data_IF_345630718858
#
_entry.id   IF_345630718858
#
_cell.length_a   1.000
_cell.length_b   1.000
_cell.length_c   1.000
_cell.angle_alpha   90.00
_cell.angle_beta   90.00
_cell.angle_gamma   90.00
#
_symmetry.space_group_name_H-M   'P 1'
#
loop_
_entity.id
_entity.type
_entity.pdbx_description
1 polymer ?
#
# COMPACT_ATOMS: atom_id res chain seq x y z
N UNK A 1 -19.55 -1.78 16.97
CA UNK A 1 -18.81 -0.58 15.47
C UNK A 1 -19.89 0.51 15.56
N UNK A 2 -19.40 1.39 15.78
CA UNK A 2 -20.19 2.92 15.26
C UNK A 2 -20.36 2.63 13.22
N UNK A 3 -21.88 2.49 13.28
CA UNK A 3 -22.44 2.84 12.23
C UNK A 3 -22.11 3.87 11.63
N UNK A 4 -22.02 5.30 12.02
CA UNK A 4 -22.26 6.30 11.67
C UNK A 4 -20.70 6.86 11.17
N UNK A 5 -19.66 5.66 11.33
CA UNK A 5 -18.32 5.82 10.70
C UNK A 5 -18.08 4.88 9.57
N UNK A 6 -17.99 5.78 8.39
CA UNK A 6 -17.52 4.93 6.96
C UNK A 6 -16.11 4.71 7.40
N UNK A 7 -15.69 3.03 7.50
CA UNK A 7 -14.44 3.04 7.63
C UNK A 7 -13.84 2.51 6.37
N UNK A 8 -12.37 2.59 6.27
CA UNK A 8 -11.97 2.01 4.98
C UNK A 8 -10.74 1.89 5.22
N UNK A 9 -10.00 0.78 4.37
CA UNK A 9 -9.36 -0.03 4.36
C UNK A 9 -7.63 0.80 3.58
N UNK A 10 -6.33 0.79 4.40
CA UNK A 10 -5.34 1.43 3.29
C UNK A 10 -4.58 0.04 3.34
N UNK A 11 -3.93 -0.62 2.43
CA UNK A 11 -3.07 -1.68 2.55
C UNK A 11 -1.92 -1.05 1.37
N UNK A 12 -0.52 -1.77 1.56
CA UNK A 12 0.61 -2.10 1.18
C UNK A 12 1.23 -3.41 1.27
N UNK A 13 2.13 -3.28 0.19
CA UNK A 13 3.09 -4.33 -0.13
C UNK A 13 4.53 -4.55 -0.45
N UNK A 14 5.19 -5.04 0.33
CA UNK A 14 6.17 -5.23 0.24
C UNK A 14 6.84 -6.75 -1.01
N UNK A 15 7.68 -6.34 -1.89
CA UNK A 15 7.65 -7.94 -3.00
C UNK A 15 8.95 -8.03 -3.20
N UNK A 16 9.19 -9.06 -4.05
CA UNK A 16 9.80 -9.91 -4.72
C UNK A 16 9.50 -10.30 -6.19
N UNK A 17 10.42 -10.59 -7.19
CA UNK A 17 10.41 -10.90 -8.48
C UNK A 17 9.55 -12.26 -8.79
N UNK A 18 8.58 -12.33 -9.55
CA UNK A 18 8.90 -14.17 -9.80
C UNK A 18 9.53 -14.93 -10.14
N UNK A 19 10.40 -13.81 -11.14
CA UNK A 19 11.25 -14.38 -12.13
C UNK A 19 12.81 -13.44 -12.27
N UNK A 20 13.87 -14.17 -11.68
CA UNK A 20 15.06 -13.02 -11.52
C UNK A 20 15.93 -12.49 -12.64
N UNK A 21 15.03 -13.37 -14.44
CA UNK A 21 15.29 -13.01 -15.63
C UNK A 21 14.85 -11.77 -16.22
N UNK A 22 13.47 -11.48 -15.78
CA UNK A 22 12.78 -9.74 -15.76
C UNK A 22 13.67 -9.01 -15.29
N UNK A 23 14.44 -8.29 -16.50
CA UNK A 23 14.91 -6.54 -16.05
C UNK A 23 13.48 -5.61 -15.57
N UNK A 24 12.15 -5.78 -16.16
CA UNK A 24 11.40 -4.89 -15.32
C UNK A 24 10.63 -5.34 -14.57
N UNK A 25 10.64 -4.22 -13.25
CA UNK A 25 9.43 -4.18 -12.05
C UNK A 25 8.18 -3.87 -12.63
N UNK A 26 7.26 -5.27 -12.57
CA UNK A 26 5.53 -4.68 -12.37
C UNK A 26 5.16 -5.52 -11.72
N UNK A 27 3.74 -4.95 -11.35
CA UNK A 27 2.72 -5.90 -10.94
C UNK A 27 2.25 -6.93 -10.96
N UNK A 28 2.72 -7.37 -12.53
CA UNK A 28 2.65 -8.60 -13.13
C UNK A 28 3.67 -9.87 -13.13
N UNK A 29 5.00 -9.58 -12.73
CA UNK A 29 5.55 -10.17 -11.89
C UNK A 29 6.77 -10.47 -11.24
N UNK A 30 5.51 -10.01 -9.58
CA UNK A 30 5.96 -9.54 -8.39
C UNK A 30 5.07 -10.06 -7.28
N UNK A 31 5.77 -11.34 -6.18
CA UNK A 31 4.98 -11.40 -5.41
C UNK A 31 5.03 -10.93 -3.99
N UNK A 32 4.04 -10.46 -3.33
CA UNK A 32 3.75 -9.87 -1.99
C UNK A 32 4.40 -11.10 -0.97
N UNK A 33 5.58 -10.09 -0.15
CA UNK A 33 5.92 -11.16 1.00
C UNK A 33 5.63 -10.21 2.08
N UNK A 34 5.65 -9.21 2.48
CA UNK A 34 5.18 -8.42 3.18
C UNK A 34 3.87 -7.50 3.06
N UNK A 35 3.35 -7.43 3.88
CA UNK A 35 1.53 -6.85 3.84
C UNK A 35 1.17 -6.29 4.86
N UNK A 36 0.87 -4.90 4.81
CA UNK A 36 0.07 -4.47 5.90
C UNK A 36 -1.28 -3.89 5.61
N UNK A 37 -1.77 -3.57 6.49
CA UNK A 37 -3.02 -3.09 6.47
C UNK A 37 -3.66 -2.30 7.57
N UNK A 38 -4.11 -0.88 7.54
CA UNK A 38 -5.02 0.02 8.40
C UNK A 38 -6.45 -0.66 8.23
N UNK A 39 -7.28 0.39 9.25
CA UNK A 39 -9.25 0.39 9.14
C UNK A 39 -8.37 1.77 10.08
N UNK A 40 -9.17 2.94 9.14
CA UNK A 40 -9.02 3.84 9.41
C UNK A 40 -10.39 4.80 8.42
N UNK A 41 -10.67 6.07 9.16
CA UNK A 41 -11.72 6.62 8.52
C UNK A 41 -11.23 7.80 7.93
N UNK A 42 -11.99 8.82 7.11
CA UNK A 42 -11.60 10.01 6.57
C UNK A 42 -11.27 10.96 7.39
N UNK A 43 -10.89 10.96 8.87
CA UNK A 43 -10.14 11.92 9.59
C UNK A 43 -8.82 11.43 9.84
N UNK A 44 -8.66 9.91 9.31
CA UNK A 44 -7.17 9.16 9.46
C UNK A 44 -6.71 8.53 10.49
N UNK A 45 -8.28 8.62 11.85
CA UNK A 45 -8.64 7.39 12.78
C UNK A 45 -7.82 6.39 12.58
N UNK A 46 -7.38 5.61 13.05
CA UNK A 46 -6.88 4.50 13.16
C UNK A 46 -7.68 3.75 14.10
N UNK A 47 -8.67 2.49 13.76
CA UNK A 47 -9.33 1.34 14.30
C UNK A 47 -8.58 -0.01 14.51
N UNK A 48 -7.77 -0.21 13.41
CA UNK A 48 -6.67 -1.63 13.64
C UNK A 48 -5.76 -1.93 12.66
N UNK A 49 -4.57 -2.38 13.24
CA UNK A 49 -3.43 -2.53 12.03
C UNK A 49 -3.35 -4.08 11.93
N UNK A 50 -2.75 -4.22 10.75
CA UNK A 50 -2.22 -5.89 10.97
C UNK A 50 -0.64 -5.73 10.41
N UNK A 51 -0.21 -6.77 10.33
CA UNK A 51 1.40 -6.84 9.42
C UNK A 51 1.34 -7.74 9.75
N UNK A 52 1.81 -8.74 8.31
CA UNK A 52 1.69 -9.90 7.81
C UNK A 52 3.16 -10.17 7.05
N UNK A 53 3.93 -11.15 7.49
CA UNK A 53 4.77 -11.64 6.40
C UNK A 53 4.16 -13.24 5.77
N UNK A 54 4.37 -12.98 4.77
CA UNK A 54 4.10 -14.39 3.89
C UNK A 54 4.82 -15.23 3.85
N UNK A 55 4.53 -15.91 4.54
CA UNK A 55 5.27 -17.70 4.48
C UNK A 55 5.35 -18.54 3.44
N UNK A 56 4.53 -18.33 2.57
CA UNK A 56 4.51 -19.44 1.43
C UNK A 56 5.47 -18.73 0.68
N UNK A 57 5.94 -17.23 0.32
CA UNK A 57 6.99 -16.50 -0.25
C UNK A 57 8.16 -16.41 0.69
N UNK A 58 8.03 -15.76 1.61
CA UNK A 58 8.97 -15.30 2.16
C UNK A 58 10.12 -16.94 2.73
N UNK A 59 9.10 -17.78 3.01
CA UNK A 59 10.14 -19.01 3.49
C UNK A 59 10.39 -20.01 2.29
N UNK A 60 9.62 -20.09 0.99
CA UNK A 60 9.39 -21.22 0.08
C UNK A 60 10.10 -20.69 -0.56
N UNK A 61 10.02 -19.37 -0.70
CA UNK A 61 10.86 -18.89 -2.38
C UNK A 61 12.17 -18.01 -2.16
N UNK A 62 12.90 -18.90 -1.01
CA UNK A 62 14.05 -18.49 -0.88
C UNK A 62 15.04 -17.60 -2.05
N UNK A 63 15.15 -17.67 -2.89
CA UNK A 63 15.73 -17.74 -4.41
C UNK A 63 15.33 -16.42 -4.62
N UNK A 64 13.99 -16.34 -4.73
CA UNK A 64 13.40 -14.85 -5.14
C UNK A 64 13.35 -13.74 -4.19
N UNK A 65 13.28 -14.36 -3.08
CA UNK A 65 13.94 -13.36 -1.65
C UNK A 65 15.38 -12.67 -1.63
N UNK A 66 15.78 -13.44 -2.20
CA UNK A 66 17.59 -12.92 -2.29
C UNK A 66 17.46 -11.82 -3.25
N UNK A 67 16.21 -11.95 -4.34
CA UNK A 67 16.57 -10.50 -5.52
C UNK A 67 15.28 -9.51 -5.14
N UNK A 68 14.69 -9.88 -4.32
CA UNK A 68 13.65 -8.99 -3.25
C UNK A 68 14.70 -7.10 -3.26
N UNK A 69 13.56 -6.42 -3.75
CA UNK A 69 14.40 -4.84 -4.01
C UNK A 69 15.26 -4.46 -2.65
N UNK A 70 14.28 -5.04 -1.84
CA UNK A 70 14.68 -4.52 0.04
C UNK A 70 15.53 -5.95 0.42
N UNK A 71 16.23 -6.84 0.06
CA UNK A 71 16.70 -8.06 0.44
C UNK A 71 17.34 -7.20 1.60
N UNK A 72 18.24 -6.73 2.01
CA UNK A 72 19.23 -6.10 3.00
C UNK A 72 18.26 -5.63 4.22
N UNK A 73 16.87 -5.90 4.24
CA UNK A 73 16.26 -5.77 5.19
C UNK A 73 15.72 -7.02 5.91
N UNK A 74 15.77 -7.41 5.18
CA UNK A 74 15.75 -9.02 5.86
C UNK A 74 15.86 -9.80 6.87
N UNK A 75 17.23 -9.10 7.60
CA UNK A 75 17.54 -9.84 8.77
C UNK A 75 16.61 -8.72 10.26
N UNK A 76 15.90 -7.29 9.52
CA UNK A 76 14.79 -6.55 10.73
C UNK A 76 13.82 -7.95 10.42
N UNK A 77 13.49 -8.14 9.54
CA UNK A 77 12.09 -8.79 9.62
C UNK A 77 12.16 -10.43 10.88
N UNK A 78 13.14 -10.67 10.35
CA UNK A 78 13.06 -11.72 11.46
C UNK A 78 13.14 -11.60 12.98
N UNK A 79 13.90 -9.98 13.01
CA UNK A 79 13.68 -9.65 14.29
C UNK A 79 11.91 -9.01 14.85
N UNK A 80 11.18 -8.50 14.00
CA UNK A 80 10.36 -8.01 13.98
C UNK A 80 9.46 -9.40 14.16
N UNK A 81 9.94 -10.57 13.64
CA UNK A 81 8.79 -11.77 13.89
C UNK A 81 8.94 -12.23 15.23
N UNK A 82 10.23 -11.84 16.01
CA UNK A 82 10.69 -12.89 17.41
C UNK A 82 9.92 -11.38 17.98
N UNK A 83 9.89 -10.44 17.47
CA UNK A 83 9.03 -9.60 18.85
C UNK A 83 7.53 -10.00 18.78
N UNK A 84 7.25 -10.00 17.57
CA UNK A 84 5.50 -9.99 17.32
C UNK A 84 5.10 -8.85 16.74
N UNK A 85 5.88 -8.22 16.57
CA UNK A 85 5.35 -6.61 15.79
C UNK A 85 4.87 -7.13 14.49
N UNK A 86 5.56 -8.46 13.79
CA UNK A 86 5.02 -8.95 12.58
C UNK A 86 4.50 -10.51 12.72
N UNK A 87 3.25 -10.68 12.17
CA UNK A 87 2.71 -12.45 12.09
C UNK A 87 3.55 -12.95 10.86
N UNK A 88 4.04 -14.24 10.84
CA UNK A 88 4.18 -14.56 9.70
C UNK A 88 3.93 -16.22 9.92
N UNK A 89 2.82 -16.27 8.76
CA UNK A 89 1.72 -16.88 8.30
C UNK A 89 1.23 -16.92 6.80
N UNK A 90 0.62 -18.27 6.69
CA UNK A 90 0.24 -18.39 5.32
C UNK A 90 -0.71 -17.18 4.30
N UNK A 91 -0.30 -17.45 3.04
CA UNK A 91 -1.38 -16.52 2.13
C UNK A 91 -2.61 -17.10 2.35
N UNK A 92 -3.27 -18.27 2.80
CA UNK A 92 -4.43 -18.14 3.04
C UNK A 92 -4.80 -17.96 4.11
N UNK A 93 -4.57 -17.79 5.42
CA UNK A 93 -4.57 -17.37 6.55
C UNK A 93 -4.85 -15.29 6.46
N UNK A 94 -3.47 -14.64 5.89
CA UNK A 94 -3.47 -13.51 5.43
C UNK A 94 -5.15 -12.92 4.55
N UNK A 95 -5.38 -14.41 3.82
CA UNK A 95 -6.59 -13.77 3.15
C UNK A 95 -7.77 -13.53 3.54
N UNK A 96 -7.87 -14.84 4.65
CA UNK A 96 -9.26 -14.94 5.60
C UNK A 96 -9.35 -13.82 6.40
N UNK A 97 -8.36 -13.11 7.21
CA UNK A 97 -8.20 -12.15 8.10
C UNK A 97 -8.59 -10.62 7.32
N UNK A 98 -8.33 -10.80 6.24
CA UNK A 98 -8.85 -9.43 5.18
C UNK A 98 -10.06 -9.49 5.22
N UNK A 99 -10.50 -10.51 4.69
CA UNK A 99 -12.04 -10.65 4.37
C UNK A 99 -12.66 -10.38 5.90
N UNK A 100 -11.93 -11.18 6.84
CA UNK A 100 -13.22 -11.27 8.11
C UNK A 100 -13.03 -9.45 8.65
N UNK A 101 -11.74 -8.86 8.85
CA UNK A 101 -11.59 -7.56 8.65
C UNK A 101 -12.68 -6.52 7.49
N UNK A 102 -12.53 -6.60 6.74
CA UNK A 102 -13.67 -6.11 5.57
C UNK A 102 -15.85 -6.33 5.97
N UNK A 103 -15.36 -7.29 6.70
CA UNK A 103 -16.75 -7.78 6.62
C UNK A 103 -17.15 -7.27 8.34
N UNK A 104 -16.37 -7.21 9.63
CA UNK A 104 -16.52 -6.74 10.50
C UNK A 104 -16.50 -5.59 10.94
N UNK A 105 -15.74 -4.68 9.90
CA UNK A 105 -16.22 -3.07 9.84
C UNK A 105 -16.59 -2.75 8.73
N UNK A 106 -17.36 -3.58 8.02
CA UNK A 106 -18.21 -3.19 6.77
C UNK A 106 -17.37 -2.38 5.28
N UNK A 107 -16.41 -2.67 5.54
CA UNK A 107 -15.44 -1.54 4.14
C UNK A 107 -16.03 -2.17 3.13
N UNK A 108 -16.04 -1.39 2.31
CA UNK A 108 -16.51 -1.15 0.78
C UNK A 108 -15.40 -0.34 0.09
N UNK A 109 -14.56 -0.14 0.42
CA UNK A 109 -13.60 1.00 -0.19
C UNK A 109 -11.99 0.17 0.35
N UNK A 110 -11.38 -0.20 -0.57
CA UNK A 110 -9.80 -0.16 -0.20
C UNK A 110 -8.96 0.78 -0.81
N UNK A 111 -8.14 1.21 -0.19
CA UNK A 111 -6.87 2.27 -0.91
C UNK A 111 -5.18 1.70 -0.42
N UNK A 112 -4.76 2.08 -1.56
CA UNK A 112 -3.00 2.01 -1.54
C UNK A 112 -2.59 3.36 -2.53
N UNK A 113 -1.65 3.98 -2.38
CA UNK A 113 -0.70 5.02 -3.17
C UNK A 113 0.05 4.22 -4.40
N UNK A 114 -0.54 4.59 -5.48
CA UNK A 114 -0.46 3.83 -7.23
C UNK A 114 -1.27 2.36 -7.05
N UNK A 115 -2.49 2.34 -6.24
CA UNK A 115 -3.05 1.34 -6.10
C UNK A 115 -3.04 -0.11 -7.44
N UNK A 116 -2.84 0.64 -8.34
CA UNK A 116 -2.51 -0.57 -9.62
C UNK A 116 -1.12 -1.50 -9.52
N UNK A 117 -0.24 -1.17 -8.94
CA UNK A 117 0.56 -2.05 -8.28
C UNK A 117 0.42 -3.10 -7.47
N UNK A 118 -0.34 -2.68 -6.31
CA UNK A 118 -0.24 -3.57 -5.10
C UNK A 118 -1.59 -4.43 -5.29
N UNK A 119 -2.55 -4.24 -6.36
CA UNK A 119 -3.98 -4.76 -6.95
C UNK A 119 -3.52 -6.16 -7.77
N UNK A 120 -1.96 -5.72 -8.57
CA UNK A 120 -1.81 -6.86 -9.55
C UNK A 120 -0.77 -7.21 -8.73
N UNK A 121 0.18 -7.25 -7.82
CA UNK A 121 1.25 -7.69 -6.79
C UNK A 121 -0.18 -9.18 -6.41
N UNK A 122 -1.21 -8.21 -5.47
CA UNK A 122 -1.73 -9.18 -4.59
C UNK A 122 -2.65 -10.25 -5.58
N UNK A 123 -2.99 -10.09 -6.65
CA UNK A 123 -3.42 -10.63 -7.79
C UNK A 123 -2.93 -11.85 -7.92
N UNK A 124 -1.43 -11.82 -8.43
CA UNK A 124 -0.43 -12.01 -8.96
C UNK A 124 -0.35 -13.22 -7.76
N UNK A 125 -0.15 -12.94 -6.29
CA UNK A 125 0.48 -13.81 -5.58
C UNK A 125 -0.72 -14.72 -5.46
N UNK A 126 -1.46 -14.17 -5.26
CA UNK A 126 -3.04 -15.48 -5.17
C UNK A 126 -3.03 -16.49 -6.58
N UNK A 127 -2.81 -15.23 -7.62
CA UNK A 127 -2.54 -16.65 -8.66
C UNK A 127 -1.67 -18.19 -8.41
N UNK A 128 -0.40 -17.34 -8.54
CA UNK A 128 0.96 -18.31 -8.05
C UNK A 128 0.83 -19.33 -6.87
N UNK A 129 0.31 -18.63 -5.77
CA UNK A 129 -0.03 -19.96 -4.89
C UNK A 129 -0.69 -21.11 -4.88
N UNK A 130 -2.10 -20.04 -5.64
CA UNK A 130 -3.18 -21.39 -5.97
C UNK A 130 -2.75 -22.02 -7.29
N UNK A 131 -2.06 -22.11 -8.23
CA UNK A 131 -1.70 -22.20 -9.25
C UNK A 131 -3.46 -22.24 -10.05
N UNK A 132 -4.05 -20.81 -10.01
CA UNK A 132 -5.02 -20.73 -10.32
C UNK A 132 -5.22 -19.17 -10.97
N UNK A 133 -5.61 -19.11 -12.38
CA UNK A 133 -5.50 -17.76 -13.10
C UNK A 133 -7.09 -17.20 -12.85
N UNK A 134 -8.18 -18.05 -12.09
CA UNK A 134 -9.47 -17.72 -12.39
C UNK A 134 -9.61 -16.52 -10.50
N UNK A 135 -8.81 -17.34 -9.72
CA UNK A 135 -9.01 -16.39 -8.95
C UNK A 135 -8.29 -15.58 -7.99
N UNK A 136 -9.05 -14.33 -7.44
CA UNK A 136 -8.77 -12.86 -7.05
C UNK A 136 -8.48 -12.69 -5.60
N UNK A 137 -7.87 -11.81 -4.97
CA UNK A 137 -7.70 -11.35 -3.95
C UNK A 137 -8.77 -10.81 -3.08
N UNK A 138 -9.13 -9.39 -3.50
CA UNK A 138 -10.36 -8.80 -2.81
C UNK A 138 -11.17 -9.61 -2.65
N UNK A 139 -12.51 -9.39 -2.25
CA UNK A 139 -13.32 -10.06 -2.68
C UNK A 139 -14.52 -9.25 -3.51
N UNK A 140 -15.91 -9.85 -3.72
CA UNK A 140 -16.57 -9.74 -4.76
C UNK A 140 -17.06 -7.93 -4.14
N UNK A 141 -17.45 -7.33 -5.32
CA UNK A 141 -18.40 -5.69 -4.56
C UNK A 141 -17.16 -4.62 -3.89
N UNK A 142 -16.21 -5.28 -3.59
CA UNK A 142 -14.77 -4.05 -2.90
C UNK A 142 -14.51 -3.38 -3.98
N UNK A 143 -14.59 -1.95 -3.83
CA UNK A 143 -14.01 -0.37 -4.40
C UNK A 143 -12.70 -0.55 -4.18
N UNK A 144 -12.17 -0.25 -5.60
CA UNK A 144 -10.82 -0.35 -5.11
C UNK A 144 -10.06 0.89 -5.75
N UNK A 145 -9.05 1.86 -4.69
CA UNK A 145 -8.92 3.20 -5.02
C UNK A 145 -7.78 3.49 -4.58
N UNK A 146 -7.39 4.57 -5.29
CA UNK A 146 -5.93 5.42 -5.19
C UNK A 146 -5.75 6.01 -4.92
N UNK A 147 -4.55 6.37 -3.73
CA UNK A 147 -4.70 7.90 -3.28
C UNK A 147 -3.37 8.45 -3.72
N UNK A 148 -2.78 8.07 -4.93
CA UNK A 148 -2.26 8.94 -5.91
C UNK A 148 -3.03 9.79 -7.02
N UNK A 149 -3.84 8.92 -7.45
CA UNK A 149 -5.28 10.19 -8.26
C UNK A 149 -5.87 10.78 -7.05
N UNK A 150 -6.43 10.72 -5.99
CA UNK A 150 -6.33 11.85 -5.19
C UNK A 150 -5.19 12.68 -5.50
N UNK A 151 -4.59 12.52 -5.21
CA UNK A 151 -3.16 13.52 -4.97
C UNK A 151 -2.99 14.42 -5.89
N UNK A 152 -3.33 13.65 -7.53
CA UNK A 152 -3.30 14.34 -8.41
C UNK A 152 -4.12 15.48 -8.61
N UNK A 153 -5.34 15.07 -8.31
CA UNK A 153 -6.77 16.05 -8.15
C UNK A 153 -6.64 17.13 -7.11
N UNK A 154 -6.58 16.81 -5.84
CA UNK A 154 -6.41 17.78 -4.85
C UNK A 154 -4.79 18.77 -4.72
N UNK A 155 -4.35 18.37 -4.85
CA UNK A 155 -2.44 18.61 -4.02
C UNK A 155 -1.45 19.18 -5.44
N UNK A 156 -1.35 18.07 -6.43
CA UNK A 156 -0.52 18.39 -7.41
C UNK A 156 -0.80 19.92 -8.35
N UNK A 157 -1.95 19.99 -8.36
CA UNK A 157 -2.16 21.54 -9.07
C UNK A 157 -2.38 22.82 -8.19
N UNK A 158 -2.15 22.67 -6.44
CA UNK A 158 -1.86 23.76 -5.44
C UNK A 158 -0.63 24.52 -6.03
N UNK A 159 -0.44 25.61 -5.68
CA UNK A 159 0.56 26.39 -5.58
C UNK A 159 1.29 26.29 -4.54
N UNK A 160 0.81 25.86 -3.44
CA UNK A 160 1.42 25.94 -2.69
C UNK A 160 2.49 24.33 -3.03
N UNK A 161 1.75 23.39 -3.43
CA UNK A 161 2.79 22.27 -3.49
C UNK A 161 3.99 22.31 -4.39
N UNK A 162 3.59 23.16 -5.78
CA UNK A 162 4.36 23.38 -6.52
C UNK A 162 5.50 24.33 -5.94
N UNK A 163 5.21 25.01 -5.31
CA UNK A 163 6.47 26.24 -4.84
C UNK A 163 7.21 25.25 -4.10
N UNK A 164 6.99 23.90 -2.87
CA UNK A 164 6.72 23.38 -2.27
C UNK A 164 8.44 22.27 -3.02
N UNK A 165 7.63 21.77 -4.31
CA UNK A 165 8.31 21.05 -5.07
C UNK A 165 9.36 21.54 -5.65
N UNK A 166 9.31 22.79 -6.00
CA UNK A 166 10.41 23.51 -7.03
C UNK A 166 11.61 23.99 -5.95
N UNK A 167 10.96 24.62 -5.08
CA UNK A 167 12.12 24.77 -3.54
C UNK A 167 13.01 23.41 -3.14
N UNK A 168 12.54 22.47 -3.20
CA UNK A 168 13.17 20.80 -2.59
C UNK A 168 13.68 20.34 -3.52
N UNK A 169 13.59 20.54 -4.90
CA UNK A 169 14.40 19.70 -6.08
C UNK A 169 13.39 18.43 -6.40
N UNK A 170 12.01 18.53 -6.05
CA UNK A 170 11.08 17.21 -6.34
C UNK A 170 10.05 17.46 -7.74
N UNK A 171 10.61 17.80 -8.48
CA UNK A 171 10.63 17.83 -9.73
C UNK A 171 10.66 16.68 -10.71
N UNK A 172 10.46 15.92 -11.60
CA UNK A 172 10.24 15.21 -12.58
C UNK A 172 11.47 15.79 -13.63
N UNK A 173 11.85 14.73 -14.53
CA UNK A 173 13.13 15.46 -15.75
C UNK A 173 11.86 15.71 -16.49
N UNK A 174 10.64 15.68 -16.70
CA UNK A 174 9.82 16.78 -17.60
C UNK A 174 9.26 17.77 -16.76
N UNK A 175 9.53 18.56 -15.75
CA UNK A 175 9.33 19.61 -14.48
C UNK A 175 7.83 19.67 -14.14
N UNK A 176 7.46 18.38 -13.78
CA UNK A 176 6.06 17.68 -13.40
C UNK A 176 6.69 17.40 -11.46
N UNK A 177 5.59 17.89 -10.90
CA UNK A 177 5.72 17.94 -9.38
C UNK A 177 5.66 16.07 -9.25
N UNK A 178 6.35 15.66 -7.90
CA UNK A 178 6.54 14.28 -7.43
C UNK A 178 5.38 14.12 -6.69
N UNK A 179 5.00 12.93 -6.92
CA UNK A 179 3.71 12.51 -5.70
C UNK A 179 4.07 11.09 -4.97
N UNK A 180 5.37 10.84 -4.99
CA UNK A 180 5.58 9.58 -4.29
C UNK A 180 5.08 10.07 -3.03
N UNK A 181 4.54 8.60 -2.02
CA UNK A 181 4.16 8.92 -0.43
C UNK A 181 4.72 9.53 0.27
N UNK A 182 6.46 9.43 0.25
CA UNK A 182 7.16 10.35 1.42
C UNK A 182 7.84 12.09 1.04
N UNK A 183 7.44 12.10 -0.34
CA UNK A 183 7.15 13.51 -0.28
C UNK A 183 5.88 14.18 0.00
N UNK A 184 4.80 13.65 -0.51
CA UNK A 184 3.09 13.99 0.08
C UNK A 184 3.39 14.05 1.52
N UNK A 185 3.92 13.14 1.99
CA UNK A 185 4.08 13.14 3.67
C UNK A 185 4.91 14.53 4.13
N UNK A 186 6.10 14.21 3.59
CA UNK A 186 7.11 15.68 4.09
C UNK A 186 6.03 16.98 3.88
N UNK A 187 5.22 17.36 2.66
CA UNK A 187 4.28 17.79 2.74
C UNK A 187 3.64 17.98 3.49
N UNK A 188 3.04 17.32 3.92
CA UNK A 188 1.88 17.25 4.73
C UNK A 188 2.02 17.32 6.36
N UNK A 189 2.95 16.75 6.69
CA UNK A 189 3.87 16.87 7.83
C UNK A 189 4.11 17.89 8.17
N UNK A 190 5.20 18.32 6.74
CA UNK A 190 6.56 19.59 7.46
C UNK A 190 7.74 18.95 7.69
N UNK A 191 7.63 17.70 7.95
CA UNK A 191 8.89 17.04 8.07
C UNK A 191 10.03 16.39 7.19
N UNK A 192 10.75 17.36 6.86
CA UNK A 192 11.41 16.88 5.38
C UNK A 192 12.80 15.89 5.67
N UNK A 193 13.12 16.04 6.91
CA UNK A 193 14.11 14.89 7.55
C UNK A 193 13.32 13.56 7.61
N UNK A 194 12.05 13.06 7.36
CA UNK A 194 11.13 12.04 7.35
C UNK A 194 11.68 10.81 5.93
N UNK A 195 11.97 9.81 6.20
CA UNK A 195 12.35 9.08 5.20
C UNK A 195 11.25 7.52 5.33
N UNK A 196 11.37 7.28 4.20
CA UNK A 196 10.03 5.96 4.36
C UNK A 196 10.64 4.89 4.47
N UNK A 197 10.29 4.11 5.27
CA UNK A 197 10.71 2.74 5.89
C UNK A 197 10.84 1.52 4.66
N UNK A 198 10.00 2.00 4.12
CA UNK A 198 9.72 0.45 2.86
C UNK A 198 9.62 -0.69 3.81
N UNK A 199 8.41 -0.67 4.47
CA UNK A 199 7.67 -2.02 5.25
C UNK A 199 6.22 -1.73 4.78
N UNK A 200 5.80 -2.69 4.58
CA UNK A 200 4.19 -2.42 4.39
C UNK A 200 3.11 -2.02 5.53
N UNK A 201 3.24 -2.12 7.12
CA UNK A 201 2.09 -1.80 7.65
C UNK A 201 2.54 -0.26 7.88
N UNK A 202 3.85 -0.07 8.46
CA UNK A 202 4.97 1.62 8.29
C UNK A 202 4.53 2.63 7.06
N UNK A 203 4.36 1.92 5.82
CA UNK A 203 3.90 2.67 4.66
C UNK A 203 2.29 2.96 4.52
N UNK A 204 1.62 1.65 4.71
CA UNK A 204 0.54 2.29 5.24
C UNK A 204 -0.06 3.74 6.30
N UNK A 205 0.68 3.48 7.52
CA UNK A 205 0.46 4.37 8.50
C UNK A 205 0.87 5.99 7.47
N UNK A 206 1.52 6.16 5.93
CA UNK A 206 1.91 7.41 5.93
C UNK A 206 0.98 7.76 4.91
N UNK A 207 0.69 6.84 3.73
CA UNK A 207 -0.84 6.39 3.06
C UNK A 207 -1.79 7.04 3.48
N UNK A 208 -2.43 6.73 4.84
CA UNK A 208 -3.71 7.19 5.51
C UNK A 208 -3.11 8.78 5.65
N UNK A 209 -2.35 9.29 5.92
CA UNK A 209 -2.11 10.75 6.19
C UNK A 209 -2.23 10.95 4.49
N UNK A 210 -1.98 10.94 3.50
CA UNK A 210 -2.26 11.30 2.49
C UNK A 210 -3.80 11.13 1.96
N UNK A 211 -4.52 10.33 2.32
CA UNK A 211 -5.89 9.48 2.25
C UNK A 211 -6.73 11.40 3.19
N UNK A 212 -6.35 10.83 4.45
CA UNK A 212 -6.83 11.95 5.27
C UNK A 212 -7.03 13.43 4.34
N UNK A 213 -5.69 14.13 4.35
CA UNK A 213 -5.54 15.24 3.93
C UNK A 213 -6.58 15.20 2.55
N UNK A 214 -6.72 14.87 1.20
CA UNK A 214 -7.34 14.75 0.40
C UNK A 214 -9.00 14.77 1.00
N UNK A 215 -9.04 13.90 1.66
CA UNK A 215 -10.40 14.48 2.30
C UNK A 215 -11.05 15.49 2.77
N UNK A 216 -9.92 16.15 3.47
CA UNK A 216 -10.13 17.42 4.53
C UNK A 216 -9.89 18.78 3.22
N UNK A 217 -9.50 18.32 1.76
CA UNK A 217 -9.88 19.57 1.36
C UNK A 217 -11.35 19.67 0.81
N UNK A 218 -11.95 18.96 1.09
CA UNK A 218 -13.56 18.78 0.32
C UNK A 218 -14.24 18.75 -1.36
N UNK A 219 -12.71 18.89 -2.19
CA UNK A 219 -12.66 18.77 -3.26
C UNK A 219 -13.39 17.80 -3.90
N UNK A 220 -13.81 17.92 -4.73
CA UNK A 220 -13.95 16.17 -6.11
C UNK A 220 -13.01 15.70 -6.52
N UNK A 221 -12.82 14.49 -6.64
CA UNK A 221 -11.34 14.13 -7.12
C UNK A 221 -11.93 12.71 -7.26
N UNK A 222 -11.20 11.95 -8.15
CA UNK A 222 -11.48 10.66 -8.78
C UNK A 222 -10.27 10.19 -7.70
N UNK A 223 -10.47 8.58 -7.76
CA UNK A 223 -10.17 7.68 -6.55
C UNK A 223 -10.07 6.29 -7.04
N UNK A 224 -11.33 6.01 -7.86
CA UNK A 224 -11.69 4.44 -8.14
C UNK A 224 -10.35 4.08 -9.31
N UNK A 225 -9.95 3.10 -9.25
CA UNK A 225 -8.98 2.51 -9.88
C UNK A 225 -9.39 2.30 -11.62
N UNK A 226 -10.66 2.23 -11.73
CA UNK A 226 -11.23 1.84 -12.95
C UNK A 226 -12.13 2.97 -13.09
N UNK A 227 -11.81 4.28 -12.55
CA UNK A 227 -12.98 5.07 -13.02
C UNK A 227 -12.04 5.50 -14.68
N UNK A 228 -13.48 5.58 -15.55
CA UNK A 228 -13.65 5.94 -17.12
C UNK A 228 -13.74 7.22 -17.42
#
# INVERSE_FOLDING_TARGET
MDRRISYKLVIDTETCPCDTTEEKVSGYNMLAYDIGWAVVDKRGEVYETKSYINADVFLDEKQLMKSAYYAHKLPKYWEDIAEGTRVLTSWFNIRCDLIETIARYGITEIYAHNMRFDYQVLLNTQRWLTKSKYRYFFPYGIKICDTLKMARDVVAKTPTYISFCQENGYLTKNGQVKLTAEILYRYITGDMEFEESHTGLEDVLIEKEILRYCYAKHKAMRKYLWDN
#
